data_IF_362833548392
#
_entry.id   IF_362833548392
#
_cell.length_a   1.000
_cell.length_b   1.000
_cell.length_c   1.000
_cell.angle_alpha   90.00
_cell.angle_beta   90.00
_cell.angle_gamma   90.00
#
_symmetry.space_group_name_H-M   'P 1'
#
loop_
_entity.id
_entity.type
_entity.pdbx_description
1 polymer ?
#
# COMPACT_ATOMS: atom_id res chain seq x y z
N UNK A 1 -5.49 3.37 -1.17
CA UNK A 1 -5.17 1.91 -1.16
C UNK A 1 -6.22 1.39 -0.88
N UNK A 2 -7.22 1.48 -0.10
CA UNK A 2 -7.99 0.40 0.25
C UNK A 2 -9.06 -0.76 -0.49
N UNK A 3 -9.43 0.36 -2.17
CA UNK A 3 -10.30 -0.54 -3.14
C UNK A 3 -9.62 -1.68 -3.43
N UNK A 4 -8.20 -1.80 -4.03
CA UNK A 4 -7.70 -2.87 -4.58
C UNK A 4 -7.76 -4.17 -3.72
N UNK A 5 -7.30 -3.64 -2.09
CA UNK A 5 -6.91 -4.44 -0.91
C UNK A 5 -8.43 -5.43 -0.93
N UNK A 6 -9.95 -4.50 -1.25
CA UNK A 6 -10.80 -5.01 -1.00
C UNK A 6 -11.33 -6.20 -2.60
N UNK A 7 -11.41 -5.97 -3.21
CA UNK A 7 -11.25 -6.40 -4.30
C UNK A 7 -10.49 -7.44 -4.57
N UNK A 8 -9.27 -8.22 -3.98
CA UNK A 8 -8.78 -9.14 -3.70
C UNK A 8 -8.90 -9.88 -2.62
N UNK A 9 -9.27 -9.58 -1.52
CA UNK A 9 -9.28 -10.03 -0.33
C UNK A 9 -10.79 -10.12 -0.20
N UNK A 10 -11.61 -9.29 -0.31
CA UNK A 10 -13.50 -9.53 0.35
C UNK A 10 -14.21 -10.62 -0.48
N UNK A 11 -13.15 -11.85 -0.82
CA UNK A 11 -13.63 -12.87 -1.41
C UNK A 11 -15.65 -13.14 -0.67
N UNK A 12 -16.21 -14.09 -1.37
CA UNK A 12 -17.62 -14.30 -1.21
C UNK A 12 -17.32 -15.03 0.31
N UNK A 13 -16.62 -15.83 0.89
CA UNK A 13 -16.43 -16.54 2.31
C UNK A 13 -15.64 -15.35 3.21
N UNK A 14 -14.93 -14.13 3.23
CA UNK A 14 -14.68 -13.31 3.70
C UNK A 14 -15.69 -12.14 4.06
N UNK A 15 -16.54 -12.02 3.06
CA UNK A 15 -17.73 -11.24 2.89
C UNK A 15 -18.48 -12.06 4.15
N UNK A 16 -19.10 -13.40 3.72
CA UNK A 16 -19.99 -13.88 5.09
C UNK A 16 -19.46 -14.02 6.31
N UNK A 17 -18.16 -13.76 6.66
CA UNK A 17 -17.63 -13.68 7.81
C UNK A 17 -17.57 -12.35 8.41
N UNK A 18 -17.26 -11.44 7.68
CA UNK A 18 -17.83 -9.87 7.81
C UNK A 18 -19.30 -9.89 8.32
N UNK A 19 -20.42 -10.13 7.81
CA UNK A 19 -21.57 -10.47 8.06
C UNK A 19 -21.64 -11.13 9.53
N UNK A 20 -21.43 -11.86 9.62
CA UNK A 20 -21.24 -12.55 11.26
C UNK A 20 -20.70 -12.00 12.29
N UNK A 21 -19.22 -11.49 12.02
CA UNK A 21 -18.82 -10.36 12.67
C UNK A 21 -18.99 -9.16 12.71
N UNK A 22 -20.59 -8.73 12.19
CA UNK A 22 -21.05 -7.71 12.06
C UNK A 22 -20.52 -6.10 11.47
N UNK A 23 -19.40 -6.52 10.66
CA UNK A 23 -18.36 -5.72 10.35
C UNK A 23 -18.59 -5.08 8.70
N UNK A 24 -18.97 -5.89 8.01
CA UNK A 24 -19.66 -5.45 6.67
C UNK A 24 -20.43 -4.26 6.02
N UNK A 25 -21.06 -3.48 6.67
CA UNK A 25 -21.38 -2.17 6.75
C UNK A 25 -20.08 -1.43 7.21
N UNK A 26 -19.30 -1.80 7.34
CA UNK A 26 -17.97 -0.50 7.64
C UNK A 26 -17.08 -0.92 6.46
N UNK A 27 -17.47 -2.41 5.92
CA UNK A 27 -15.92 -3.09 4.97
C UNK A 27 -16.78 -2.36 3.45
N UNK A 28 -18.25 -2.39 3.33
CA UNK A 28 -19.13 -2.15 2.14
C UNK A 28 -18.50 -0.51 1.41
N UNK A 29 -18.87 0.26 2.50
CA UNK A 29 -18.41 1.48 2.05
C UNK A 29 -17.02 1.59 1.61
N UNK A 30 -16.16 1.15 2.31
CA UNK A 30 -14.59 0.95 1.58
C UNK A 30 -14.50 0.04 0.18
N UNK A 31 -15.46 -0.85 0.03
CA UNK A 31 -15.34 -1.19 -1.30
C UNK A 31 -16.11 -0.80 -2.80
N UNK A 32 -17.28 0.19 -1.71
CA UNK A 32 -18.34 0.93 -2.96
C UNK A 32 -17.29 2.57 -3.47
N UNK A 33 -16.14 3.09 -2.80
CA UNK A 33 -15.78 4.00 -3.04
C UNK A 33 -15.33 4.16 -4.68
N UNK A 34 -15.04 5.16 -5.27
CA UNK A 34 -14.49 5.30 -6.87
C UNK A 34 -12.68 4.98 -6.63
N UNK A 35 -12.86 3.38 -7.45
CA UNK A 35 -11.32 3.48 -8.03
C UNK A 35 -10.90 4.18 -8.35
N UNK A 36 -11.05 5.44 -9.37
CA UNK A 36 -10.01 6.54 -9.56
C UNK A 36 -9.06 7.29 -8.03
N UNK A 37 -9.63 7.32 -7.06
CA UNK A 37 -8.94 8.21 -5.93
C UNK A 37 -7.85 7.60 -5.80
N UNK A 38 -7.22 5.99 -5.88
CA UNK A 38 -6.03 5.83 -4.92
C UNK A 38 -4.73 5.37 -6.20
N UNK A 39 -4.61 6.13 -7.30
CA UNK A 39 -3.68 5.68 -8.36
C UNK A 39 -2.89 6.85 -8.19
N UNK A 40 -2.84 7.98 -7.72
CA UNK A 40 -2.37 9.27 -7.56
C UNK A 40 -1.54 9.60 -5.72
N UNK A 41 -0.34 9.47 -6.00
CA UNK A 41 0.39 10.16 -4.84
C UNK A 41 -0.32 11.76 -4.68
N UNK A 42 -1.08 12.10 -3.56
CA UNK A 42 -1.41 13.46 -3.24
C UNK A 42 -0.18 14.01 -2.09
N UNK A 43 -0.70 15.42 -2.30
CA UNK A 43 0.54 16.19 -1.14
C UNK A 43 0.45 15.38 0.25
N UNK A 44 -0.24 15.02 0.66
CA UNK A 44 -0.51 13.63 1.91
C UNK A 44 0.14 12.55 2.23
N UNK A 45 0.12 11.90 0.49
CA UNK A 45 1.09 10.64 0.98
C UNK A 45 2.94 11.17 0.68
N UNK A 46 2.55 12.19 -0.30
CA UNK A 46 3.98 12.71 -0.34
C UNK A 46 4.81 13.45 0.67
N UNK A 47 4.12 14.02 1.32
CA UNK A 47 4.59 14.31 3.42
C UNK A 47 5.01 13.61 4.14
N UNK A 48 3.95 12.69 3.72
CA UNK A 48 3.84 11.31 4.73
C UNK A 48 5.00 10.13 4.50
N UNK A 49 5.72 10.59 3.00
CA UNK A 49 6.74 9.11 2.75
C UNK A 49 8.24 10.11 2.70
N UNK A 50 8.00 11.46 2.34
CA UNK A 50 9.17 11.99 2.54
C UNK A 50 9.85 12.47 3.80
N UNK A 51 8.75 12.21 5.04
CA UNK A 51 9.30 11.86 6.48
C UNK A 51 9.64 10.44 6.99
N UNK A 52 9.64 9.86 6.29
CA UNK A 52 10.16 8.60 6.19
C UNK A 52 11.80 8.49 6.40
N UNK A 53 11.97 7.49 7.22
CA UNK A 53 13.42 6.97 7.68
C UNK A 53 13.57 5.30 7.16
N UNK A 54 12.68 5.13 6.78
CA UNK A 54 13.09 3.34 6.30
C UNK A 54 11.21 2.98 5.82
N UNK A 55 11.47 2.46 5.12
CA UNK A 55 10.00 1.17 4.51
C UNK A 55 10.54 0.01 4.41
N UNK A 56 9.02 -1.13 4.01
CA UNK A 56 9.66 -2.22 3.37
C UNK A 56 8.89 -2.53 1.85
N UNK A 57 9.65 -3.08 0.92
CA UNK A 57 9.69 -3.44 -0.11
C UNK A 57 9.01 -4.81 -0.38
N UNK A 58 7.65 -5.01 -1.36
CA UNK A 58 7.22 -6.60 -1.54
C UNK A 58 7.79 -6.92 -2.73
N UNK A 59 7.94 -7.90 -3.18
CA UNK A 59 8.37 -8.51 -4.55
C UNK A 59 8.31 -9.51 -4.73
N UNK A 60 8.30 -10.24 -5.58
CA UNK A 60 7.64 -11.47 -6.18
C UNK A 60 9.27 -12.07 -6.85
N UNK A 61 9.61 -13.03 -6.65
CA UNK A 61 11.11 -13.42 -7.61
C UNK A 61 10.45 -14.13 -8.64
N UNK A 62 11.11 -14.70 -9.93
CA UNK A 62 10.76 -14.72 -11.20
C UNK A 62 10.17 -15.93 -10.84
N UNK A 63 9.74 -17.28 -9.86
CA UNK A 63 8.92 -17.89 -9.43
C UNK A 63 7.64 -17.68 -8.82
N UNK A 64 7.56 -16.66 -8.33
CA UNK A 64 6.22 -16.18 -7.86
C UNK A 64 6.42 -16.30 -6.17
N UNK A 65 7.80 -16.58 -5.77
CA UNK A 65 7.78 -16.29 -4.67
C UNK A 65 8.08 -15.16 -3.69
N UNK A 66 7.13 -14.91 -2.50
CA UNK A 66 6.92 -13.65 -2.25
C UNK A 66 8.47 -13.39 -1.16
N UNK A 67 8.74 -12.34 -1.43
CA UNK A 67 9.96 -11.43 -0.75
C UNK A 67 9.89 -10.08 -0.25
N UNK A 68 10.57 -9.73 0.89
CA UNK A 68 10.28 -8.71 1.62
C UNK A 68 11.03 -7.88 1.96
N UNK A 69 12.13 -7.08 1.98
CA UNK A 69 13.04 -6.08 2.16
C UNK A 69 12.98 -4.87 2.93
N UNK A 70 13.50 -4.83 4.14
CA UNK A 70 13.52 -3.70 4.76
C UNK A 70 14.44 -2.27 3.91
N UNK A 71 14.30 -1.16 3.73
CA UNK A 71 14.65 -0.49 3.17
C UNK A 71 15.23 0.69 4.22
N UNK A 72 16.61 1.13 4.55
CA UNK A 72 16.97 2.21 5.47
C UNK A 72 17.79 3.85 5.21
N UNK A 73 17.62 4.57 5.72
CA UNK A 73 18.59 5.87 5.32
C UNK A 73 18.21 7.06 5.74
N UNK A 74 18.81 8.27 5.68
CA UNK A 74 18.38 9.13 6.83
C UNK A 74 17.16 9.73 6.21
N UNK A 75 15.90 10.65 7.05
CA UNK A 75 14.71 11.18 6.45
C UNK A 75 15.14 11.73 5.25
N UNK A 76 13.83 11.61 4.72
CA UNK A 76 13.44 12.27 3.04
C UNK A 76 14.54 11.30 2.05
N UNK A 77 15.26 10.31 2.57
CA UNK A 77 15.88 9.59 1.71
C UNK A 77 14.96 8.86 0.38
N UNK A 78 13.80 8.72 0.81
CA UNK A 78 12.52 7.66 0.08
C UNK A 78 11.73 9.17 -0.40
N UNK A 79 11.75 9.55 -1.67
CA UNK A 79 10.54 10.88 -2.13
C UNK A 79 9.50 10.76 -3.51
N UNK A 80 8.49 11.25 -3.26
CA UNK A 80 7.95 11.41 -4.68
C UNK A 80 8.15 12.03 -5.91
N UNK A 81 8.70 11.84 -6.85
CA UNK A 81 9.35 12.60 -7.91
C UNK A 81 8.06 13.00 -8.64
N UNK A 82 6.87 12.18 -8.65
CA UNK A 82 5.49 12.62 -9.68
C UNK A 82 4.46 12.06 -8.63
N UNK A 83 3.31 12.41 -9.19
CA UNK A 83 2.03 11.78 -8.30
C UNK A 83 2.26 9.89 -9.29
N UNK A 84 3.02 9.41 -9.47
CA UNK A 84 3.03 8.07 -9.77
C UNK A 84 4.51 7.13 -9.44
N UNK A 85 5.26 8.12 -9.43
CA UNK A 85 6.53 7.80 -8.98
C UNK A 85 7.27 7.75 -8.00
N UNK A 86 7.80 7.01 -7.25
CA UNK A 86 8.77 7.54 -5.86
C UNK A 86 10.31 6.85 -6.08
N UNK A 87 10.85 7.74 -5.79
CA UNK A 87 12.34 7.34 -5.93
C UNK A 87 13.24 7.31 -4.32
N UNK A 88 13.96 6.31 -4.11
CA UNK A 88 15.14 6.36 -3.40
C UNK A 88 16.34 5.96 -3.38
N UNK A 89 17.64 6.51 -2.39
CA UNK A 89 18.56 6.25 -2.73
C UNK A 89 18.92 5.22 -1.56
N UNK A 90 19.42 3.83 -2.51
CA UNK A 90 20.05 2.20 -1.77
C UNK A 90 21.07 2.83 -1.51
N UNK A 91 21.38 2.49 0.02
CA UNK A 91 22.40 2.29 0.87
C UNK A 91 23.11 1.62 1.06
N UNK A 92 24.23 1.39 1.35
CA UNK A 92 25.05 -0.24 1.41
C UNK A 92 24.65 -0.61 2.90
N UNK A 93 24.04 -2.44 2.37
CA UNK A 93 23.36 -3.10 4.00
C UNK A 93 22.05 -2.61 3.65
N UNK A 94 21.41 -2.28 2.79
CA UNK A 94 20.11 -2.42 2.26
C UNK A 94 20.03 -3.68 1.39
#
# INVERSE_FOLDING_TARGET
>A
MPHHFAEIAFTPTVKKVQEEMGSRSSYSRMESAPAQVNYRLTEAEAGFIAGRNSFYMATVSETGWPYIQHRGGPTGFVRVLDESTIGFADFRGN
#
